data_IF_876355441293
#
_entry.id   IF_876355441293
#
_cell.length_a   1.000
_cell.length_b   1.000
_cell.length_c   1.000
_cell.angle_alpha   90.00
_cell.angle_beta   90.00
_cell.angle_gamma   90.00
#
_symmetry.space_group_name_H-M   'P 1'
#
loop_
_entity.id
_entity.type
_entity.pdbx_description
1 polymer ?
#
# COMPACT_ATOMS: atom_id res chain seq x y z
N UNK A 1 -3.05 -11.49 -10.07
CA UNK A 1 -2.80 -11.37 -8.80
C UNK A 1 -1.65 -11.31 -7.49
N UNK A 2 -2.24 -10.11 -6.85
CA UNK A 2 -1.45 -9.28 -6.15
C UNK A 2 -1.63 -10.03 -4.67
N UNK A 3 -0.67 -9.93 -3.68
CA UNK A 3 -1.03 -10.73 -2.29
C UNK A 3 -0.05 -9.10 -1.78
N UNK A 4 -0.71 -8.92 -0.54
CA UNK A 4 -0.49 -7.69 0.32
C UNK A 4 -0.42 -8.16 1.46
N UNK A 5 0.44 -8.20 1.90
CA UNK A 5 1.46 -8.19 3.51
C UNK A 5 1.53 -7.23 4.28
N UNK A 6 0.67 -6.79 5.18
CA UNK A 6 1.10 -5.93 6.32
C UNK A 6 1.06 -6.52 7.47
N UNK A 7 2.78 -5.66 7.92
CA UNK A 7 2.88 -6.24 9.39
C UNK A 7 2.38 -5.85 10.16
N UNK A 8 1.57 -6.45 11.52
CA UNK A 8 1.10 -5.88 12.86
C UNK A 8 1.69 -6.02 13.90
N UNK A 9 1.87 -5.61 15.28
CA UNK A 9 2.12 -5.92 16.43
C UNK A 9 1.16 -6.13 17.43
N UNK A 10 0.35 -5.32 17.39
CA UNK A 10 -0.74 -5.19 17.78
C UNK A 10 -2.20 -4.90 17.27
N UNK A 11 -3.59 -5.32 17.74
CA UNK A 11 -4.89 -5.38 17.34
C UNK A 11 -5.62 -4.33 17.45
N UNK A 12 -5.16 -3.04 18.56
CA UNK A 12 -5.97 -2.05 19.33
C UNK A 12 -6.38 -1.11 18.31
N UNK A 13 -5.49 -0.37 17.26
CA UNK A 13 -6.21 0.59 16.42
C UNK A 13 -6.46 -0.01 14.92
N UNK A 14 -7.48 0.43 15.07
CA UNK A 14 -8.86 0.57 13.57
C UNK A 14 -7.93 0.95 12.51
N UNK A 15 -8.06 -0.34 11.80
CA UNK A 15 -7.62 0.09 10.05
C UNK A 15 -6.43 -0.26 9.21
N UNK A 16 -6.66 -0.96 8.36
CA UNK A 16 -5.67 -1.97 7.97
C UNK A 16 -4.37 -1.38 7.18
N UNK A 17 -4.01 0.11 8.10
CA UNK A 17 -2.62 1.03 8.34
C UNK A 17 -2.00 1.43 9.42
N UNK A 18 -0.68 0.26 9.89
CA UNK A 18 0.06 0.68 10.89
C UNK A 18 0.47 1.65 10.35
N UNK A 19 0.36 2.91 11.51
CA UNK A 19 1.21 4.30 11.13
C UNK A 19 2.51 4.27 12.07
N UNK A 20 3.60 4.49 11.57
CA UNK A 20 4.68 4.44 11.87
C UNK A 20 5.18 5.52 12.23
N UNK A 21 5.58 6.36 13.41
CA UNK A 21 6.33 7.81 13.62
C UNK A 21 7.13 7.91 13.10
N UNK A 22 7.26 9.24 12.11
CA UNK A 22 7.89 9.67 11.05
C UNK A 22 9.91 9.73 11.46
N UNK A 23 10.03 9.68 12.69
CA UNK A 23 11.51 9.61 13.50
C UNK A 23 12.12 8.11 12.53
N UNK A 24 11.30 7.09 12.48
CA UNK A 24 11.79 5.55 11.84
C UNK A 24 11.75 5.79 10.38
N UNK A 25 11.20 6.63 9.72
CA UNK A 25 11.09 6.82 8.92
C UNK A 25 12.43 6.77 7.48
N UNK A 26 13.69 7.43 8.19
CA UNK A 26 15.20 7.45 7.27
C UNK A 26 15.77 5.97 7.75
N UNK A 27 15.89 5.35 9.14
CA UNK A 27 15.98 4.11 9.29
C UNK A 27 15.61 3.14 8.18
N UNK A 28 14.04 2.82 7.97
CA UNK A 28 13.39 2.15 7.11
C UNK A 28 14.03 2.34 5.67
N UNK A 29 14.13 3.32 5.06
CA UNK A 29 14.73 3.72 3.99
C UNK A 29 15.85 3.23 3.61
N UNK A 30 16.83 3.35 4.39
CA UNK A 30 18.06 2.89 4.50
C UNK A 30 18.17 1.49 4.49
N UNK A 31 17.28 0.76 5.47
CA UNK A 31 17.43 -0.51 5.62
C UNK A 31 16.97 -1.24 4.27
N UNK A 32 15.83 -1.21 3.68
CA UNK A 32 15.03 -1.55 2.03
C UNK A 32 15.63 -0.83 1.19
N UNK A 33 16.72 0.21 1.35
CA UNK A 33 17.43 0.83 0.10
C UNK A 33 16.28 1.65 -0.82
N UNK A 34 14.82 2.04 -0.56
CA UNK A 34 14.11 2.28 -1.02
C UNK A 34 14.25 3.71 -2.15
N UNK A 35 13.80 3.86 -2.60
CA UNK A 35 14.11 5.06 -3.74
C UNK A 35 12.93 5.96 -3.78
N UNK A 36 12.72 7.08 -3.99
CA UNK A 36 11.82 7.93 -3.61
C UNK A 36 11.16 8.15 -5.20
N UNK A 37 9.63 7.83 -4.61
CA UNK A 37 8.75 7.94 -6.15
C UNK A 37 8.10 9.00 -6.75
N UNK A 38 8.30 9.77 -5.71
CA UNK A 38 7.75 11.14 -5.83
C UNK A 38 5.84 11.28 -5.11
N UNK A 39 5.55 12.45 -4.89
CA UNK A 39 3.78 12.49 -4.52
C UNK A 39 3.28 11.66 -5.76
N UNK A 40 2.25 11.10 -5.08
CA UNK A 40 1.25 10.19 -5.44
C UNK A 40 0.09 10.73 -4.50
N UNK A 41 -1.24 10.44 -5.87
CA UNK A 41 -2.37 10.55 -5.21
C UNK A 41 -3.55 9.42 -5.02
N UNK A 42 -4.04 9.16 -4.57
CA UNK A 42 -4.66 8.15 -4.51
C UNK A 42 -6.59 7.89 -4.40
N UNK A 43 -7.63 7.52 -5.14
CA UNK A 43 -8.68 8.16 -4.30
C UNK A 43 -9.60 6.97 -4.59
N UNK A 44 -10.27 6.43 -3.66
CA UNK A 44 -10.96 5.59 -3.46
C UNK A 44 -12.36 5.98 -3.77
N UNK A 45 -13.42 5.32 -4.73
CA UNK A 45 -14.73 5.50 -5.03
C UNK A 45 -15.41 3.83 -4.73
N UNK A 46 -16.04 3.36 -3.97
CA UNK A 46 -16.36 1.98 -4.16
C UNK A 46 -15.82 1.06 -4.08
N UNK A 47 -16.04 0.27 -5.11
CA UNK A 47 -14.32 -0.67 -5.77
C UNK A 47 -13.24 -0.32 -6.51
N UNK A 48 -13.23 1.23 -6.96
CA UNK A 48 -12.66 1.98 -7.35
C UNK A 48 -11.87 2.12 -6.97
N UNK A 49 -10.12 2.07 -7.19
CA UNK A 49 -8.88 2.72 -6.45
C UNK A 49 -8.64 3.70 -8.27
N UNK A 50 -8.43 4.86 -7.88
CA UNK A 50 -7.95 5.94 -8.94
C UNK A 50 -6.18 6.67 -8.58
N UNK A 51 -5.27 6.12 -9.04
CA UNK A 51 -3.90 6.61 -8.89
C UNK A 51 -3.62 7.94 -10.18
N UNK A 52 -3.48 9.07 -9.43
CA UNK A 52 -2.79 9.96 -9.69
C UNK A 52 -1.51 10.16 -9.61
N UNK A 53 -0.62 10.34 -10.89
CA UNK A 53 0.64 10.76 -10.75
C UNK A 53 0.50 12.39 -11.45
N UNK A 54 1.38 13.13 -11.85
CA UNK A 54 1.91 14.41 -11.84
C UNK A 54 1.90 13.95 -13.87
N UNK A 55 1.75 13.15 -14.48
CA UNK A 55 1.44 13.22 -15.81
C UNK A 55 0.20 11.91 -16.39
N UNK A 56 -0.69 11.25 -15.20
CA UNK A 56 -1.42 10.57 -15.71
C UNK A 56 -2.26 10.16 -14.51
N UNK A 57 -3.17 9.66 -14.79
CA UNK A 57 -4.72 8.66 -14.05
C UNK A 57 -4.62 7.30 -14.21
N UNK A 58 -4.74 6.54 -13.59
CA UNK A 58 -4.83 5.10 -13.85
C UNK A 58 -6.24 4.18 -12.66
N UNK A 59 -7.14 3.77 -13.59
CA UNK A 59 -8.38 3.33 -13.07
C UNK A 59 -8.49 1.64 -12.61
N UNK A 60 -8.46 1.31 -11.86
CA UNK A 60 -8.61 0.16 -11.38
C UNK A 60 -9.58 -0.56 -10.25
N UNK A 61 -10.13 -1.46 -10.63
CA UNK A 61 -10.95 -2.14 -10.09
C UNK A 61 -10.57 -2.74 -9.21
N UNK A 62 -10.40 -3.07 -7.66
CA UNK A 62 -10.23 -3.25 -6.65
C UNK A 62 -11.23 -4.45 -6.02
N UNK A 63 -10.74 -5.84 -6.15
CA UNK A 63 -11.77 -6.75 -5.17
C UNK A 63 -10.94 -7.62 -4.46
N UNK A 64 -11.37 -8.14 -3.19
CA UNK A 64 -10.75 -8.63 -2.50
C UNK A 64 -10.93 -10.14 -2.95
N UNK A 65 -10.09 -11.03 -2.93
CA UNK A 65 -10.33 -12.55 -2.87
C UNK A 65 -10.20 -13.15 -1.25
N UNK A 66 -9.55 -12.50 -0.46
CA UNK A 66 -8.81 -13.11 1.33
C UNK A 66 -8.91 -12.19 2.25
N UNK A 67 -8.87 -12.16 3.05
CA UNK A 67 -8.21 -11.09 3.87
C UNK A 67 -8.31 -12.03 5.30
N UNK A 68 -6.99 -12.49 5.73
CA UNK A 68 -6.32 -13.32 6.62
C UNK A 68 -5.82 -12.60 7.63
N UNK A 69 -5.88 -13.06 9.30
CA UNK A 69 -5.22 -12.27 10.23
C UNK A 69 -4.31 -13.91 10.45
N UNK A 70 -2.59 -13.44 10.23
CA UNK A 70 -1.72 -14.90 10.91
C UNK A 70 -0.63 -13.98 11.70
N UNK A 71 -0.37 -14.73 12.74
CA UNK A 71 1.23 -14.08 13.78
C UNK A 71 0.81 -12.60 13.71
N UNK A 72 -0.53 -12.04 13.61
CA UNK A 72 -0.18 -10.52 13.93
C UNK A 72 -0.22 -9.40 12.61
N UNK A 73 -0.21 -10.50 11.50
CA UNK A 73 0.19 -9.55 10.08
C UNK A 73 -1.29 -9.74 9.34
N UNK A 74 -2.03 -9.25 8.88
CA UNK A 74 -3.28 -8.91 7.78
C UNK A 74 -2.36 -8.97 6.56
N UNK A 75 -2.95 -10.48 5.91
CA UNK A 75 -2.52 -10.72 4.41
C UNK A 75 -3.98 -10.90 3.51
N UNK A 76 -3.93 -9.61 2.61
CA UNK A 76 -4.39 -8.90 1.56
C UNK A 76 -4.64 -9.85 0.67
N UNK A 77 -5.29 -10.68 -0.16
CA UNK A 77 -5.23 -11.65 -1.76
C UNK A 77 -6.46 -10.70 -2.41
N UNK A 78 -5.52 -9.80 -3.08
CA UNK A 78 -6.27 -8.89 -4.09
C UNK A 78 -6.16 -8.96 -5.62
N UNK A 79 -7.51 -8.55 -6.71
CA UNK A 79 -6.89 -8.16 -7.96
C UNK A 79 -7.22 -7.10 -8.15
N UNK A 80 -6.26 -6.54 -9.09
CA UNK A 80 -7.02 -5.20 -9.83
C UNK A 80 -6.91 -5.23 -11.27
N UNK A 81 -7.83 -5.05 -11.77
CA UNK A 81 -8.48 -4.98 -12.74
C UNK A 81 -8.39 -3.28 -13.06
N UNK A 82 -8.03 -2.88 -14.77
CA UNK A 82 -7.97 -2.04 -15.01
C UNK A 82 -9.74 -1.52 -15.54
N UNK A 83 -9.97 -0.34 -15.09
CA UNK A 83 -11.17 -0.03 -15.87
C UNK A 83 -11.03 1.18 -16.48
N UNK A 84 -12.34 1.34 -17.22
CA UNK A 84 -12.28 3.24 -18.23
C UNK A 84 -11.95 4.15 -17.46
N UNK A 85 -11.60 5.04 -17.74
CA UNK A 85 -11.11 6.40 -17.12
C UNK A 85 -12.74 7.07 -17.32
N UNK A 86 -13.50 7.56 -15.97
CA UNK A 86 -14.57 8.40 -15.78
C UNK A 86 -14.41 9.71 -15.03
N UNK A 87 -15.39 10.74 -15.47
CA UNK A 87 -14.73 11.92 -14.58
C UNK A 87 -15.86 11.41 -12.69
N UNK A 88 -15.09 12.09 -11.79
CA UNK A 88 -15.11 11.74 -10.00
C UNK A 88 -14.98 13.01 -9.70
N UNK A 89 -16.36 13.69 -8.87
CA UNK A 89 -16.05 14.65 -8.05
C UNK A 89 -16.13 14.47 -6.42
N UNK A 90 -16.87 13.15 -5.90
CA UNK A 90 -17.33 12.67 -4.79
C UNK A 90 -16.44 11.53 -4.84
N UNK A 91 -15.38 11.24 -3.37
CA UNK A 91 -14.57 10.26 -3.82
C UNK A 91 -15.11 9.73 -1.88
N UNK A 92 -14.79 8.31 -1.91
CA UNK A 92 -14.52 8.05 -0.51
C UNK A 92 -13.74 8.44 0.41
N UNK A 93 -12.49 8.09 -0.26
CA UNK A 93 -11.12 8.62 0.41
C UNK A 93 -10.34 9.02 -0.21
N UNK A 94 -9.48 10.46 0.17
CA UNK A 94 -8.42 10.47 -0.72
C UNK A 94 -7.24 10.63 -0.03
N UNK A 95 -6.15 10.25 -0.64
CA UNK A 95 -4.59 10.12 0.01
C UNK A 95 -3.94 11.12 -0.58
N UNK A 96 -3.06 11.60 0.17
CA UNK A 96 -1.61 12.43 -0.67
C UNK A 96 -0.69 11.94 0.34
N UNK A 97 0.37 11.74 -0.30
CA UNK A 97 1.87 10.91 0.30
C UNK A 97 3.27 11.23 -0.71
N UNK A 98 3.91 10.59 -0.11
CA UNK A 98 5.43 10.66 -0.84
C UNK A 98 5.74 9.33 -0.75
N UNK A 99 5.97 8.45 -2.18
CA UNK A 99 6.34 6.90 -1.92
C UNK A 99 7.67 6.97 -2.12
N UNK A 100 7.86 6.07 -1.53
CA UNK A 100 9.57 5.68 -1.41
C UNK A 100 9.34 3.70 -1.64
N UNK A 101 9.95 3.65 -2.78
CA UNK A 101 9.98 1.83 -3.13
C UNK A 101 11.16 1.26 -3.90
N UNK A 102 11.03 0.03 -3.41
CA UNK A 102 12.69 -1.11 -3.64
C UNK A 102 11.95 -2.39 -3.59
N UNK A 103 12.31 -3.45 -3.86
CA UNK A 103 12.37 -4.70 -4.08
C UNK A 103 13.39 -5.44 -3.57
N UNK A 104 13.28 -6.67 -2.63
CA UNK A 104 14.01 -7.48 -2.55
C UNK A 104 13.39 -9.25 -2.31
N UNK A 105 14.36 -9.98 -2.94
CA UNK A 105 14.01 -11.27 -3.39
C UNK A 105 12.50 -11.42 -3.40
N UNK A 106 11.99 -10.94 -4.49
CA UNK A 106 10.35 -10.82 -5.21
C UNK A 106 9.41 -10.28 -4.28
N UNK A 107 9.81 -9.44 -3.16
CA UNK A 107 9.01 -8.95 -2.56
C UNK A 107 8.99 -7.45 -2.59
N UNK A 108 8.55 -6.56 -3.36
CA UNK A 108 7.86 -5.50 -3.62
C UNK A 108 8.19 -4.60 -2.36
N UNK A 109 8.90 -3.51 -1.67
CA UNK A 109 8.28 -2.87 -0.28
C UNK A 109 7.94 -1.43 -0.81
N UNK A 110 7.11 -1.09 -0.22
CA UNK A 110 6.54 0.26 -0.47
C UNK A 110 6.36 1.08 1.12
N UNK A 111 6.58 2.20 1.14
CA UNK A 111 6.43 3.08 2.35
C UNK A 111 5.91 4.34 2.01
N UNK A 112 5.09 4.63 2.28
CA UNK A 112 4.21 5.62 2.23
C UNK A 112 4.32 6.74 3.36
N UNK A 113 5.02 7.81 2.86
CA UNK A 113 4.91 9.30 4.23
C UNK A 113 3.90 10.38 3.93
N UNK A 114 3.29 10.16 4.96
CA UNK A 114 2.18 11.31 4.84
C UNK A 114 2.72 12.20 6.02
N UNK A 115 1.71 13.29 6.22
CA UNK A 115 2.33 14.40 7.47
C UNK A 115 2.75 14.06 8.43
N UNK A 116 2.22 12.93 9.07
CA UNK A 116 2.28 13.04 10.61
C UNK A 116 2.80 11.11 10.90
N UNK A 117 3.16 10.20 9.67
CA UNK A 117 3.43 9.16 10.14
C UNK A 117 3.95 8.72 8.68
N UNK A 118 4.57 7.45 8.72
CA UNK A 118 4.43 6.82 7.79
C UNK A 118 3.77 5.22 7.85
N UNK A 119 3.75 4.72 6.71
CA UNK A 119 3.15 3.21 6.66
C UNK A 119 4.02 2.35 5.96
N UNK A 120 3.98 1.22 5.78
CA UNK A 120 4.78 0.15 5.39
C UNK A 120 4.24 -0.95 4.59
N UNK A 121 4.33 -1.56 3.69
CA UNK A 121 3.52 -2.13 2.53
C UNK A 121 4.48 -3.61 1.95
N UNK A 122 3.76 -4.73 2.23
CA UNK A 122 5.08 -5.95 1.47
C UNK A 122 3.89 -6.44 0.58
N UNK A 123 4.73 -6.57 -0.79
CA UNK A 123 3.80 -6.88 -1.85
C UNK A 123 4.40 -7.99 -2.92
N UNK A 124 4.00 -8.99 -3.04
CA UNK A 124 4.28 -10.14 -3.67
C UNK A 124 2.96 -10.75 -4.11
N UNK A 125 3.53 -11.58 -5.28
CA UNK A 125 2.80 -12.38 -6.29
C UNK A 125 2.94 -13.65 -5.69
N UNK A 126 3.70 -14.39 -4.80
CA UNK A 126 3.81 -15.34 -4.26
C UNK A 126 3.35 -15.18 -2.73
N UNK A 127 2.56 -16.55 -2.10
CA UNK A 127 2.05 -16.76 -0.78
C UNK A 127 2.97 -17.75 -0.01
N UNK A 128 4.13 -17.99 -0.88
CA UNK A 128 4.73 -18.65 -0.14
C UNK A 128 5.47 -17.97 0.45
N UNK A 129 5.89 -16.43 0.15
CA UNK A 129 7.26 -15.53 0.53
C UNK A 129 6.60 -15.04 1.60
N UNK A 130 5.41 -15.45 2.26
CA UNK A 130 5.08 -14.46 3.22
C UNK A 130 5.51 -14.32 4.94
N UNK A 131 6.34 -14.98 5.28
CA UNK A 131 6.99 -14.92 6.62
C UNK A 131 8.72 -15.49 6.21
N UNK A 132 9.16 -15.44 7.03
CA UNK A 132 9.41 -13.78 8.56
C UNK A 132 10.61 -13.04 7.92
N UNK A 133 10.99 -11.66 7.42
CA UNK A 133 11.46 -10.60 8.00
C UNK A 133 11.14 -10.04 9.21
#
# INVERSE_FOLDING_TARGET
MFIFIKIFKKLSDSVYDIRHPLSKRDEIILEHSLKNMGIKKVYQLNNVMIQSSQKRMDFYYENDISVDIKDGYIIRDYELKPCPPFNFYRTDNEEVYELYSGSKDDIDIQLKSYNDFFTIEYITDKVSNILPY
#
